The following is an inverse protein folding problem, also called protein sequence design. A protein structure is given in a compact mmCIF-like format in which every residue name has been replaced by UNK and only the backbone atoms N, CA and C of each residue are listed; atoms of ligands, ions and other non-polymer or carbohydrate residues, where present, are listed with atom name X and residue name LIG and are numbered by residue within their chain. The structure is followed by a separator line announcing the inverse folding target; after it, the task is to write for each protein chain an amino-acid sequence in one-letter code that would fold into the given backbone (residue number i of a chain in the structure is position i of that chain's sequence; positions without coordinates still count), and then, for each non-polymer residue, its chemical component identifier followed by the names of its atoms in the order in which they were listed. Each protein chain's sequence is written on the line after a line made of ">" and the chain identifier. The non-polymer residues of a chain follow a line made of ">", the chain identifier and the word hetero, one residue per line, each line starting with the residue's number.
data_IF_141085246735
#
_entry.id   IF_141085246735
#
_cell.length_a   1.000
_cell.length_b   1.000
_cell.length_c   1.000
_cell.angle_alpha   90.00
_cell.angle_beta   90.00
_cell.angle_gamma   90.00
#
_symmetry.space_group_name_H-M   'P 1'
#
loop_
_entity.id
_entity.type
_entity.pdbx_description
1 polymer ?
#
# COMPACT_ATOMS: atom_id res chain seq x y z
N UNK A 1 8.90 2.02 12.89
CA UNK A 1 7.37 1.90 13.21
C UNK A 1 6.32 1.53 12.82
N UNK A 2 6.12 0.91 11.52
CA UNK A 2 5.47 0.35 10.88
C UNK A 2 4.23 1.29 9.73
N UNK A 3 5.30 2.28 9.72
CA UNK A 3 4.72 3.65 8.75
C UNK A 3 4.66 2.60 7.48
N UNK A 4 3.64 3.25 6.39
CA UNK A 4 3.82 2.92 5.22
C UNK A 4 4.55 4.65 4.69
N UNK A 5 5.34 3.98 3.66
CA UNK A 5 5.93 4.64 2.83
C UNK A 5 6.48 4.32 1.65
N UNK A 6 7.03 5.39 0.88
CA UNK A 6 7.39 5.08 -0.72
C UNK A 6 6.31 4.71 -1.34
N UNK A 7 4.75 4.52 -1.06
CA UNK A 7 3.73 4.35 -2.12
C UNK A 7 3.83 4.53 -3.32
N UNK A 8 3.91 3.45 -4.38
CA UNK A 8 4.05 3.39 -5.70
C UNK A 8 2.71 2.31 -6.50
N UNK A 9 1.91 3.04 -7.42
CA UNK A 9 1.39 2.58 -7.60
C UNK A 9 1.38 2.85 -9.53
N UNK A 10 0.92 1.53 -10.17
CA UNK A 10 1.05 1.49 -11.67
C UNK A 10 -0.17 1.00 -12.24
N UNK A 11 -0.88 1.44 -12.75
CA UNK A 11 -1.88 1.08 -13.29
C UNK A 11 -2.38 1.61 -15.08
N UNK A 12 -3.94 1.32 -15.62
CA UNK A 12 -3.60 1.99 -16.74
C UNK A 12 -4.51 3.32 -16.55
N UNK A 13 -5.14 3.80 -16.22
CA UNK A 13 -5.60 4.83 -15.51
C UNK A 13 -5.09 6.04 -14.37
N UNK A 14 -4.86 7.10 -14.67
CA UNK A 14 -4.17 8.07 -12.92
C UNK A 14 -4.90 8.15 -12.42
N UNK A 15 -6.76 8.35 -12.92
CA UNK A 15 -7.53 8.19 -12.02
C UNK A 15 -8.01 7.02 -10.84
N UNK A 16 -7.60 6.17 -11.49
CA UNK A 16 -7.55 4.88 -10.38
C UNK A 16 -6.13 4.80 -9.49
N UNK A 17 -4.84 5.44 -10.33
CA UNK A 17 -3.81 5.32 -9.27
C UNK A 17 -3.83 6.13 -8.28
N UNK A 18 -4.35 7.75 -8.22
CA UNK A 18 -4.38 8.47 -7.21
C UNK A 18 -5.78 7.83 -5.90
N UNK A 19 -6.57 7.19 -6.85
CA UNK A 19 -7.84 6.24 -5.69
C UNK A 19 -6.96 5.25 -5.17
N UNK A 20 -6.11 4.27 -5.55
CA UNK A 20 -5.59 3.20 -4.69
C UNK A 20 -4.61 4.08 -4.04
N UNK A 21 -3.94 4.94 -4.41
CA UNK A 21 -2.99 6.06 -3.33
C UNK A 21 -3.36 6.26 -2.24
N UNK A 22 -4.57 6.67 -2.32
CA UNK A 22 -5.57 7.28 -1.17
C UNK A 22 -5.86 6.18 -0.36
N UNK A 23 -6.31 4.86 -0.72
CA UNK A 23 -6.77 3.60 -0.14
C UNK A 23 -5.63 3.13 0.73
N UNK A 24 -4.01 2.98 0.06
CA UNK A 24 -3.31 2.57 0.89
C UNK A 24 -2.81 3.42 1.67
N UNK A 25 -3.24 4.80 1.87
CA UNK A 25 -2.50 5.90 2.91
C UNK A 25 -3.28 5.92 3.66
N UNK A 26 -4.68 5.50 3.88
CA UNK A 26 -5.63 5.49 4.85
C UNK A 26 -5.21 4.36 5.95
N UNK A 27 -4.61 3.26 5.33
CA UNK A 27 -4.43 2.07 6.29
C UNK A 27 -4.31 2.13 7.28
N UNK A 28 -4.44 1.53 8.47
CA UNK A 28 -3.70 2.00 10.00
C UNK A 28 -2.19 1.97 10.11
N UNK A 29 -1.64 2.64 11.23
CA UNK A 29 -0.96 1.71 11.25
C UNK A 29 0.00 0.52 11.40
N UNK A 30 0.81 0.05 10.70
CA UNK A 30 0.95 -1.33 10.34
C UNK A 30 1.90 -1.97 11.46
N UNK A 31 2.01 -3.58 11.80
CA UNK A 31 3.18 -4.01 12.76
C UNK A 31 4.32 -4.28 12.31
N UNK A 32 5.22 -3.61 12.21
CA UNK A 32 6.57 -4.04 11.46
C UNK A 32 6.89 -5.35 11.63
N UNK A 33 7.09 -6.26 10.58
CA UNK A 33 8.05 -7.19 10.51
C UNK A 33 9.34 -6.91 11.44
N UNK A 34 9.11 -8.39 12.32
CA UNK A 34 10.70 -8.45 12.71
C UNK A 34 12.06 -9.46 12.31
N UNK A 35 13.04 -9.33 12.19
CA UNK A 35 14.01 -10.00 11.63
C UNK A 35 15.24 -9.95 13.19
N UNK A 36 15.08 -11.25 13.64
CA UNK A 36 15.59 -11.52 14.86
C UNK A 36 15.60 -10.40 16.04
N UNK A 37 14.62 -10.05 16.24
CA UNK A 37 13.64 -8.82 17.23
C UNK A 37 14.11 -7.60 16.74
N UNK A 38 14.82 -7.24 15.67
CA UNK A 38 14.89 -5.94 15.25
C UNK A 38 13.64 -5.59 13.93
N UNK A 39 13.34 -4.50 14.18
CA UNK A 39 12.36 -4.13 13.15
C UNK A 39 12.97 -4.07 11.75
N UNK A 40 12.68 -4.67 10.82
CA UNK A 40 13.11 -4.80 9.22
C UNK A 40 11.46 -4.03 8.15
N UNK A 41 12.29 -3.25 7.42
CA UNK A 41 11.52 -3.08 5.91
C UNK A 41 11.03 -4.11 5.34
N UNK A 42 9.60 -4.24 4.59
CA UNK A 42 8.85 -5.08 4.34
C UNK A 42 8.28 -4.43 3.19
N UNK A 43 9.09 -4.92 1.55
CA UNK A 43 8.34 -4.60 0.57
C UNK A 43 7.30 -5.72 0.60
N UNK A 44 5.90 -4.58 0.39
CA UNK A 44 4.78 -4.97 -0.03
C UNK A 44 4.13 -4.65 -1.91
N UNK A 45 3.63 -5.61 -2.39
CA UNK A 45 2.80 -5.45 -3.50
C UNK A 45 1.38 -5.77 -3.76
N UNK A 46 0.20 -4.75 -3.63
CA UNK A 46 -1.03 -5.81 -3.25
C UNK A 46 -1.62 -5.22 -4.47
N UNK A 47 -1.89 -6.12 -5.35
CA UNK A 47 -2.98 -6.35 -6.68
C UNK A 47 -4.34 -5.37 -6.07
N UNK A 48 -5.16 -4.40 -6.91
CA UNK A 48 -6.12 -3.87 -6.73
C UNK A 48 -6.88 -3.77 -8.02
N UNK A 49 -8.09 -4.66 -7.69
CA UNK A 49 -9.12 -4.77 -8.82
C UNK A 49 -10.17 -3.85 -8.69
N UNK A 50 -10.07 -2.59 -9.66
CA UNK A 50 -11.44 -1.88 -10.05
C UNK A 50 -12.94 -2.94 -10.04
N UNK A 51 -14.16 -2.53 -9.71
CA UNK A 51 -15.18 -2.99 -10.64
C UNK A 51 -16.02 -1.85 -11.09
N UNK A 52 -16.59 -1.74 -12.05
CA UNK A 52 -17.56 -0.41 -11.93
C UNK A 52 -18.61 -1.05 -12.18
N UNK A 53 -19.39 -1.04 -10.91
CA UNK A 53 -20.93 -1.15 -10.91
C UNK A 53 -21.81 -0.55 -11.37
N UNK A 54 -22.59 -0.95 -12.20
CA UNK A 54 -23.70 -0.45 -13.76
C UNK A 54 -25.12 -0.22 -12.44
#
# INVERSE_FOLDING_TARGET
>A
EGNITNIQSRGPDKMLEKEAERIIGLLPQMKPGLQRGNPVTVPYSIPINFKIQN
#
